data_IF_350221448251
#
_entry.id   IF_350221448251
#
_cell.length_a   1.000
_cell.length_b   1.000
_cell.length_c   1.000
_cell.angle_alpha   90.00
_cell.angle_beta   90.00
_cell.angle_gamma   90.00
#
_symmetry.space_group_name_H-M   'P 1'
#
loop_
_entity.id
_entity.type
_entity.pdbx_description
1 polymer ?
#
# COMPACT_ATOMS: atom_id res chain seq x y z
N UNK A 1 9.78 -1.84 1.61
CA UNK A 1 10.72 -0.49 1.71
C UNK A 1 9.63 -0.34 2.85
N UNK A 2 9.94 0.03 4.21
CA UNK A 2 9.76 0.45 5.35
C UNK A 2 9.83 2.17 4.78
N UNK A 3 9.06 2.96 5.16
CA UNK A 3 9.39 4.42 5.71
C UNK A 3 10.51 4.74 6.05
N UNK A 4 11.52 5.51 5.64
CA UNK A 4 12.85 5.50 6.83
C UNK A 4 12.54 6.74 7.82
N UNK A 5 11.45 7.48 7.47
CA UNK A 5 10.88 8.45 8.11
C UNK A 5 9.66 8.34 8.14
N UNK A 6 9.47 7.67 9.53
CA UNK A 6 8.06 8.00 10.17
C UNK A 6 6.96 9.58 9.77
N UNK A 7 6.60 9.46 9.19
CA UNK A 7 5.77 10.99 8.46
C UNK A 7 5.40 11.64 9.70
N UNK A 8 4.68 12.37 10.62
CA UNK A 8 4.10 12.76 11.56
C UNK A 8 2.63 13.67 10.68
N UNK A 9 2.19 12.83 10.53
CA UNK A 9 1.18 13.74 10.01
C UNK A 9 -0.55 13.93 11.12
N UNK A 10 0.08 14.58 11.67
CA UNK A 10 -0.98 14.82 13.24
C UNK A 10 -2.00 16.18 13.01
N UNK A 11 -1.60 16.97 11.79
CA UNK A 11 -1.34 18.33 11.59
C UNK A 11 -1.84 18.74 10.48
N UNK A 12 -3.10 17.11 9.62
CA UNK A 12 -3.71 17.67 8.36
C UNK A 12 -4.88 18.54 8.64
N UNK A 13 -5.07 19.06 7.55
CA UNK A 13 -6.76 20.14 7.44
C UNK A 13 -7.11 18.67 6.49
N UNK A 14 -8.58 18.86 6.85
CA UNK A 14 -9.66 18.17 5.86
C UNK A 14 -9.53 17.80 4.57
N UNK A 15 -9.26 18.55 3.72
CA UNK A 15 -8.75 18.32 2.29
C UNK A 15 -8.06 17.41 2.29
N UNK A 16 -6.31 17.30 2.86
CA UNK A 16 -5.00 16.79 2.91
C UNK A 16 -5.57 15.23 3.65
N UNK A 17 -6.39 15.24 5.19
CA UNK A 17 -6.73 13.98 5.57
C UNK A 17 -7.45 13.34 4.98
N UNK A 18 -8.40 13.85 3.80
CA UNK A 18 -9.06 12.95 2.47
C UNK A 18 -7.90 12.74 1.37
N UNK A 19 -7.13 13.39 1.39
CA UNK A 19 -6.21 12.81 0.28
C UNK A 19 -5.34 11.62 0.76
N UNK A 20 -5.28 11.69 1.67
CA UNK A 20 -4.27 10.82 2.48
C UNK A 20 -5.08 9.68 2.64
N UNK A 21 -6.19 9.59 2.88
CA UNK A 21 -7.29 8.31 3.02
C UNK A 21 -7.48 7.49 1.52
N UNK A 22 -7.43 8.45 0.54
CA UNK A 22 -7.61 8.18 -0.31
C UNK A 22 -6.31 7.18 -1.21
N UNK A 23 -5.29 7.60 -0.70
CA UNK A 23 -3.78 7.33 -1.59
C UNK A 23 -3.55 6.02 -0.47
N UNK A 24 -3.89 5.70 0.84
CA UNK A 24 -4.34 4.64 1.93
C UNK A 24 -4.60 3.52 1.07
N UNK A 25 -5.94 3.96 0.53
CA UNK A 25 -7.24 3.09 0.61
C UNK A 25 -6.81 2.45 -1.11
N UNK A 26 -6.69 3.30 -2.36
CA UNK A 26 -5.76 2.71 -3.40
C UNK A 26 -4.16 2.11 -3.10
N UNK A 27 -3.32 2.12 -2.20
CA UNK A 27 -2.39 0.89 -1.95
C UNK A 27 -3.04 -0.29 -1.28
N UNK A 28 -4.37 -0.39 -0.50
CA UNK A 28 -4.96 -1.70 -0.14
C UNK A 28 -5.79 -1.91 -1.58
N UNK A 29 -6.42 -1.56 -2.06
CA UNK A 29 -6.70 -2.14 -3.54
C UNK A 29 -5.72 -2.50 -4.52
N UNK A 30 -4.75 -1.96 -4.81
CA UNK A 30 -3.49 -2.40 -5.43
C UNK A 30 -3.31 -3.84 -4.60
N UNK A 31 -3.09 -3.70 -2.99
CA UNK A 31 -2.04 -4.74 -2.58
C UNK A 31 -3.49 -5.81 -2.93
N UNK A 32 -4.85 -5.81 -3.01
CA UNK A 32 -5.42 -6.99 -3.53
C UNK A 32 -5.65 -7.53 -4.71
N UNK A 33 -5.71 -6.39 -5.43
CA UNK A 33 -5.37 -6.67 -7.00
C UNK A 33 -4.25 -7.78 -7.44
N UNK A 34 -3.20 -7.07 -6.54
CA UNK A 34 -1.70 -7.85 -7.02
C UNK A 34 -2.02 -9.27 -6.17
N UNK A 35 -2.73 -9.62 -5.40
CA UNK A 35 -2.49 -10.49 -4.95
C UNK A 35 -3.67 -11.66 -5.81
N UNK A 36 -4.79 -11.20 -6.19
CA UNK A 36 -5.13 -12.04 -6.91
C UNK A 36 -4.52 -12.25 -8.49
N UNK A 37 -3.94 -11.41 -8.56
CA UNK A 37 -2.85 -11.53 -9.76
C UNK A 37 -1.96 -12.60 -9.82
N UNK A 38 -1.39 -12.50 -8.89
CA UNK A 38 -0.61 -13.84 -7.93
C UNK A 38 -1.37 -14.94 -7.67
N UNK A 39 -2.13 -15.05 -7.30
CA UNK A 39 -2.86 -16.47 -7.41
C UNK A 39 -3.88 -16.83 -8.64
N UNK A 40 -3.68 -15.96 -9.61
CA UNK A 40 -4.20 -16.34 -10.86
C UNK A 40 -3.16 -17.02 -12.38
N UNK A 41 -1.89 -16.18 -11.80
CA UNK A 41 -0.72 -16.42 -12.44
C UNK A 41 0.31 -17.91 -12.06
N UNK A 42 0.36 -18.12 -13.47
CA UNK A 42 1.26 -19.58 -13.94
C UNK A 42 2.82 -19.56 -13.58
N UNK A 43 3.03 -17.97 -14.53
CA UNK A 43 4.45 -18.18 -14.27
C UNK A 43 4.49 -18.08 -13.06
N UNK A 44 6.10 -18.76 -12.15
CA UNK A 44 6.79 -18.29 -10.97
C UNK A 44 6.93 -17.00 -10.93
N UNK A 45 8.30 -16.67 -11.63
CA UNK A 45 8.61 -15.05 -11.61
C UNK A 45 7.78 -13.92 -11.44
N UNK A 46 6.52 -14.11 -12.38
CA UNK A 46 5.13 -13.39 -12.05
C UNK A 46 4.45 -13.21 -11.30
N UNK A 47 4.61 -14.42 -10.40
CA UNK A 47 3.93 -14.53 -9.08
C UNK A 47 4.33 -14.09 -7.96
N UNK A 48 5.90 -14.24 -8.13
CA UNK A 48 6.56 -13.71 -7.26
C UNK A 48 6.69 -12.26 -7.50
N UNK A 49 6.83 -11.59 -8.33
CA UNK A 49 6.70 -10.12 -8.13
C UNK A 49 5.63 -8.92 -8.26
N UNK A 50 4.71 -10.21 -8.72
CA UNK A 50 3.12 -9.96 -8.10
C UNK A 50 2.89 -9.78 -6.86
N UNK A 51 3.33 -10.97 -5.72
CA UNK A 51 3.42 -11.07 -4.33
C UNK A 51 4.20 -9.99 -3.58
N UNK A 52 5.61 -9.51 -4.56
CA UNK A 52 6.02 -8.68 -3.82
C UNK A 52 5.43 -7.28 -3.79
N UNK A 53 4.97 -6.97 -5.30
CA UNK A 53 4.52 -5.28 -5.13
C UNK A 53 3.14 -5.72 -4.19
N UNK A 54 2.49 -6.93 -3.94
CA UNK A 54 1.17 -6.88 -3.26
C UNK A 54 2.10 -6.47 -1.77
N UNK A 55 2.98 -7.30 -0.95
CA UNK A 55 3.50 -7.00 0.40
C UNK A 55 3.93 -5.52 0.64
N UNK A 56 4.28 -4.82 -0.33
CA UNK A 56 5.07 -3.47 -0.57
C UNK A 56 4.11 -2.41 -0.59
N UNK A 57 2.92 -2.88 -1.69
CA UNK A 57 1.37 -2.16 -1.02
C UNK A 57 1.38 -1.45 -0.02
N UNK A 58 0.99 -2.74 0.93
CA UNK A 58 0.14 -3.12 2.11
C UNK A 58 1.09 -2.03 3.20
N UNK A 59 2.42 -2.77 2.90
CA UNK A 59 3.25 -1.93 4.36
C UNK A 59 3.17 -0.69 3.76
N UNK A 60 3.39 -0.03 2.78
CA UNK A 60 3.42 1.48 2.56
C UNK A 60 1.54 2.08 3.16
N UNK A 61 0.99 1.47 3.17
CA UNK A 61 -0.51 1.68 3.22
C UNK A 61 -0.27 1.35 5.37
N UNK A 62 0.01 0.47 5.59
CA UNK A 62 -0.13 0.42 7.17
C UNK A 62 1.09 1.67 7.75
N UNK A 63 2.40 2.05 6.63
CA UNK A 63 3.01 2.76 7.80
C UNK A 63 1.99 4.21 7.47
N UNK A 64 1.21 4.51 6.56
CA UNK A 64 0.90 5.58 6.24
C UNK A 64 -0.16 5.72 7.59
N UNK A 65 -1.12 4.88 7.69
CA UNK A 65 -2.18 4.47 8.78
C UNK A 65 -1.54 4.77 10.57
N UNK A 66 -0.39 4.45 10.33
CA UNK A 66 0.46 4.32 11.30
C UNK A 66 1.28 5.73 11.80
N UNK A 67 1.44 6.32 10.79
CA UNK A 67 1.80 8.13 10.70
C UNK A 67 0.79 8.77 10.98
N UNK A 68 -0.99 8.57 11.33
CA UNK A 68 -1.60 9.35 11.61
C UNK A 68 -1.84 9.62 12.81
#
# INVERSE_FOLDING_TARGET
MTLKNTLNLSNLNQQELQNLRHIIMNHQMMESKLRTYAQNCRDQQLKQMFEQGARSAGTTAQNLINSL
#
